data_IF_109046060989
#
_entry.id   IF_109046060989
#
_cell.length_a   1.000
_cell.length_b   1.000
_cell.length_c   1.000
_cell.angle_alpha   90.00
_cell.angle_beta   90.00
_cell.angle_gamma   90.00
#
_symmetry.space_group_name_H-M   'P 1'
#
loop_
_entity.id
_entity.type
_entity.pdbx_description
1 polymer ?
#
# COMPACT_ATOMS: atom_id res chain seq x y z
N UNK A 1 -13.32 10.74 17.24
CA UNK A 1 -13.62 10.66 16.05
C UNK A 1 -13.53 9.24 15.34
N UNK A 2 -14.69 8.83 14.69
CA UNK A 2 -15.05 7.25 14.71
C UNK A 2 -15.94 7.74 12.87
N UNK A 3 -14.49 7.83 12.17
CA UNK A 3 -15.32 7.25 10.70
C UNK A 3 -15.10 6.27 9.60
N UNK A 4 -15.79 5.39 10.22
CA UNK A 4 -15.54 4.24 9.82
C UNK A 4 -16.49 3.94 8.57
N UNK A 5 -16.90 4.47 7.40
CA UNK A 5 -17.13 4.73 6.46
C UNK A 5 -16.42 3.25 5.71
N UNK A 6 -17.25 2.07 5.16
CA UNK A 6 -16.39 0.72 4.44
C UNK A 6 -15.67 1.93 2.87
N UNK A 7 -16.23 3.02 2.87
CA UNK A 7 -15.56 3.95 1.48
C UNK A 7 -14.85 5.19 2.28
N UNK A 8 -13.77 5.51 1.96
CA UNK A 8 -13.57 6.92 2.42
C UNK A 8 -14.67 8.08 1.69
N UNK A 9 -14.89 9.34 2.66
CA UNK A 9 -15.74 10.63 2.62
C UNK A 9 -14.82 11.30 1.22
N UNK A 10 -15.05 10.75 0.17
CA UNK A 10 -14.36 11.60 -1.32
C UNK A 10 -15.00 13.10 -1.86
N UNK A 11 -16.56 12.54 -1.03
CA UNK A 11 -17.54 13.72 -1.76
C UNK A 11 -16.64 15.58 -2.08
N UNK A 12 -15.95 15.97 -0.45
CA UNK A 12 -14.73 17.09 -0.58
C UNK A 12 -14.17 17.22 -1.68
N UNK A 13 -13.73 16.01 -1.78
CA UNK A 13 -12.39 16.05 -3.43
C UNK A 13 -12.68 15.82 -4.43
N UNK A 14 -14.05 15.35 -4.23
CA UNK A 14 -14.58 15.23 -6.36
C UNK A 14 -16.17 16.78 -6.36
N UNK A 15 -16.08 17.06 -5.17
CA UNK A 15 -16.88 18.68 -5.28
C UNK A 15 -15.75 19.85 -5.77
N UNK A 16 -14.70 19.30 -4.70
CA UNK A 16 -13.27 20.27 -5.41
C UNK A 16 -12.61 20.03 -6.65
N UNK A 17 -13.37 19.27 -7.92
CA UNK A 17 -12.75 18.81 -9.12
C UNK A 17 -11.46 17.78 -9.24
N UNK A 18 -11.83 17.63 -8.04
CA UNK A 18 -10.81 15.70 -8.11
C UNK A 18 -11.17 15.15 -8.18
N UNK A 19 -9.92 14.06 -8.29
CA UNK A 19 -10.64 12.38 -8.44
C UNK A 19 -9.66 11.43 -7.85
N UNK A 20 -9.92 10.51 -6.82
CA UNK A 20 -8.90 9.47 -6.13
C UNK A 20 -8.63 8.25 -7.59
N UNK A 21 -8.00 8.31 -8.01
CA UNK A 21 -7.42 6.96 -8.99
C UNK A 21 -6.33 6.48 -7.93
N UNK A 22 -6.17 5.17 -8.65
CA UNK A 22 -4.88 4.10 -7.89
C UNK A 22 -4.30 4.21 -9.27
N UNK A 23 -2.98 4.09 -8.84
CA UNK A 23 -1.76 3.79 -9.86
C UNK A 23 -0.88 2.86 -9.35
N UNK A 24 -0.05 2.54 -10.72
CA UNK A 24 0.96 1.48 -10.24
C UNK A 24 2.64 2.00 -9.74
N UNK A 25 2.42 3.26 -9.70
CA UNK A 25 3.48 3.87 -9.41
C UNK A 25 3.28 5.24 -8.18
N UNK A 26 4.56 4.73 -7.59
CA UNK A 26 4.20 6.06 -6.28
C UNK A 26 4.29 7.33 -6.78
N UNK A 27 3.71 8.21 -5.66
CA UNK A 27 3.72 9.51 -6.20
C UNK A 27 5.81 10.07 -5.52
N UNK A 28 5.60 10.94 -6.18
CA UNK A 28 6.83 11.59 -6.09
C UNK A 28 7.09 11.88 -4.43
N UNK A 29 5.97 11.71 -3.00
CA UNK A 29 6.20 11.97 -1.88
C UNK A 29 6.30 10.32 -1.33
N UNK A 30 5.23 9.97 -1.99
CA UNK A 30 5.48 8.19 -1.33
C UNK A 30 6.72 7.85 -1.84
N UNK A 31 7.82 8.18 -2.89
CA UNK A 31 8.91 7.28 -3.44
C UNK A 31 9.79 7.84 -2.70
N UNK A 32 9.35 9.66 -2.06
CA UNK A 32 10.52 9.72 -1.05
C UNK A 32 10.83 9.57 0.29
N UNK A 33 9.47 9.33 0.52
CA UNK A 33 8.93 8.55 2.26
C UNK A 33 9.66 7.59 2.22
N UNK A 34 9.40 6.39 1.20
CA UNK A 34 9.90 5.07 1.13
C UNK A 34 11.48 4.89 1.41
N UNK A 35 12.02 5.80 0.36
CA UNK A 35 13.26 6.08 0.61
C UNK A 35 14.25 6.27 2.15
N UNK A 36 13.51 7.40 2.54
CA UNK A 36 13.89 8.16 3.71
C UNK A 36 13.42 7.08 4.86
N UNK A 37 12.20 7.10 4.89
CA UNK A 37 11.76 5.58 6.06
C UNK A 37 12.31 4.08 6.08
N UNK A 38 13.00 3.88 4.61
CA UNK A 38 13.42 2.81 4.47
C UNK A 38 12.79 1.91 4.35
N UNK A 39 10.91 1.55 4.24
CA UNK A 39 10.04 0.64 4.42
C UNK A 39 9.88 0.63 2.77
N UNK A 40 8.62 -0.36 2.84
CA UNK A 40 7.80 -0.58 1.39
C UNK A 40 6.40 -0.34 2.36
N UNK A 41 5.42 0.56 1.54
CA UNK A 41 4.12 0.80 1.95
C UNK A 41 2.89 -0.39 1.15
N UNK A 42 2.42 -1.00 1.32
CA UNK A 42 1.30 -2.05 0.70
C UNK A 42 0.29 -1.36 0.96
N UNK A 43 -0.18 -0.84 2.29
CA UNK A 43 -1.72 -0.80 2.25
C UNK A 43 -2.88 -0.54 1.35
N UNK A 44 -2.70 -0.27 0.30
CA UNK A 44 -3.72 -0.60 -0.73
C UNK A 44 -3.87 -1.72 -1.59
N UNK A 45 -2.38 -2.35 -1.27
CA UNK A 45 -2.25 -3.11 -2.08
C UNK A 45 -2.55 -4.97 -1.44
N UNK A 46 -1.42 -5.33 -0.64
CA UNK A 46 -1.46 -6.27 0.64
C UNK A 46 -2.07 -6.03 1.93
N UNK A 47 -1.89 -4.74 2.42
CA UNK A 47 -2.28 -4.32 3.43
C UNK A 47 -1.29 -4.34 4.67
N UNK A 48 0.15 -3.51 4.64
CA UNK A 48 1.11 -3.70 5.28
C UNK A 48 2.19 -2.91 5.33
N UNK A 49 2.98 -2.86 5.81
CA UNK A 49 4.11 -1.57 5.88
C UNK A 49 5.15 -2.63 6.38
N UNK A 50 6.21 -2.85 5.91
CA UNK A 50 7.17 -3.69 5.75
C UNK A 50 8.89 -3.25 5.80
N UNK A 51 9.39 -2.95 6.78
CA UNK A 51 10.72 -2.48 7.02
C UNK A 51 11.98 -3.23 5.88
N UNK A 52 12.96 -2.36 5.74
CA UNK A 52 13.91 -3.01 5.47
C UNK A 52 14.94 -4.28 6.08
N UNK A 53 14.30 -4.23 7.10
CA UNK A 53 14.78 -5.46 7.97
C UNK A 53 13.70 -6.73 7.61
N UNK A 54 13.01 -6.55 7.27
CA UNK A 54 11.58 -7.74 7.26
C UNK A 54 10.57 -7.42 7.90
N UNK A 55 10.40 -6.53 9.04
CA UNK A 55 9.30 -5.95 10.14
C UNK A 55 8.37 -5.85 9.82
N UNK A 56 7.39 -5.90 9.84
CA UNK A 56 6.31 -5.81 9.37
C UNK A 56 5.54 -4.66 10.42
N UNK A 57 5.54 -3.25 10.36
CA UNK A 57 5.75 -2.56 11.15
C UNK A 57 4.13 -2.06 11.31
N UNK A 58 3.59 -2.45 10.51
CA UNK A 58 1.55 -2.45 10.54
C UNK A 58 1.42 -3.05 9.81
N UNK A 59 -0.28 -3.59 10.06
CA UNK A 59 -1.27 -4.19 9.34
C UNK A 59 -1.94 -4.17 8.98
N UNK A 60 -3.03 -3.35 8.27
CA UNK A 60 -4.22 -2.93 8.05
C UNK A 60 -5.17 -3.91 8.56
N UNK A 61 -6.10 -3.77 9.52
CA UNK A 61 -7.19 -4.95 9.42
C UNK A 61 -8.19 -4.68 8.83
N UNK A 62 -8.65 -6.01 7.81
CA UNK A 62 -9.38 -6.39 7.67
C UNK A 62 -8.64 -6.13 5.81
N UNK A 63 -7.14 -6.19 5.84
CA UNK A 63 -6.78 -6.51 4.51
C UNK A 63 -6.13 -7.80 4.28
N UNK A 64 -5.54 -7.60 3.03
CA UNK A 64 -5.31 -8.96 2.26
C UNK A 64 -4.51 -9.80 3.36
N UNK A 65 -3.19 -8.83 3.94
CA UNK A 65 -2.82 -10.24 4.62
C UNK A 65 -2.92 -10.15 6.36
N UNK A 66 -3.91 -9.85 6.81
CA UNK A 66 -4.54 -9.27 7.83
C UNK A 66 -5.36 -10.32 8.02
N UNK A 67 -6.01 -10.92 7.18
CA UNK A 67 -6.94 -12.08 6.76
C UNK A 67 -6.24 -13.23 6.24
N UNK A 68 -5.29 -13.04 5.77
CA UNK A 68 -4.40 -14.55 6.23
C UNK A 68 -3.27 -14.29 7.34
N UNK A 69 -3.82 -13.50 8.69
CA UNK A 69 -3.40 -14.28 9.57
C UNK A 69 -1.54 -13.41 9.92
N UNK A 70 -1.55 -12.75 9.24
CA UNK A 70 -0.03 -11.84 9.25
C UNK A 70 0.08 -10.83 10.20
N UNK A 71 0.06 -10.29 11.31
CA UNK A 71 0.36 -9.17 12.33
C UNK A 71 1.66 -8.09 11.89
N UNK A 72 1.31 -6.89 13.25
CA UNK A 72 2.26 -6.40 13.13
C UNK A 72 3.47 -6.77 14.17
N UNK A 73 4.84 -6.74 14.37
CA UNK A 73 5.52 -6.80 14.46
C UNK A 73 6.51 -8.34 14.19
N UNK A 74 5.41 -8.84 13.47
CA UNK A 74 6.13 -10.41 13.01
C UNK A 74 7.12 -9.91 11.48
N UNK A 75 7.94 -10.86 11.17
CA UNK A 75 8.85 -10.31 10.18
C UNK A 75 9.08 -11.31 8.74
N UNK A 76 8.84 -10.88 7.82
CA UNK A 76 8.78 -10.77 6.57
C UNK A 76 10.57 -11.51 6.20
N UNK A 77 10.47 -12.83 5.51
CA UNK A 77 11.68 -13.44 5.23
C UNK A 77 11.84 -13.92 3.94
N UNK A 78 10.54 -14.41 3.41
CA UNK A 78 10.79 -14.62 1.65
C UNK A 78 9.41 -14.06 1.59
N UNK A 79 9.56 -13.90 -0.27
CA UNK A 79 8.55 -14.28 -1.11
C UNK A 79 8.45 -15.02 -2.08
N UNK A 80 7.23 -15.22 -2.04
CA UNK A 80 7.29 -16.90 -3.49
C UNK A 80 8.38 -17.50 -3.40
N UNK A 81 9.13 -18.11 -2.42
CA UNK A 81 10.43 -19.01 -1.95
C UNK A 81 11.84 -18.04 -2.17
N UNK A 82 11.71 -16.40 -2.86
CA UNK A 82 12.67 -15.91 -2.77
C UNK A 82 13.21 -15.27 -1.53
N UNK A 83 14.34 -14.91 -0.89
CA UNK A 83 14.65 -14.41 0.31
C UNK A 83 13.64 -12.78 0.14
N UNK A 84 13.44 -12.42 1.03
CA UNK A 84 12.93 -10.73 1.41
C UNK A 84 13.61 -9.73 0.53
N UNK A 85 13.20 -8.87 -0.39
CA UNK A 85 13.81 -7.97 -0.33
C UNK A 85 12.79 -6.36 -0.93
N UNK A 86 13.15 -5.28 -1.44
CA UNK A 86 11.88 -4.39 -1.81
C UNK A 86 11.90 -4.75 -3.23
N UNK A 87 12.64 -5.07 -3.74
CA UNK A 87 12.09 -5.20 -5.38
C UNK A 87 12.02 -6.67 -5.39
N UNK A 88 12.09 -7.80 -4.73
CA UNK A 88 11.51 -9.19 -4.79
C UNK A 88 9.49 -9.21 -4.67
N UNK A 89 9.46 -8.18 -3.09
CA UNK A 89 8.13 -7.65 -3.06
C UNK A 89 7.46 -7.79 -4.44
N UNK A 90 7.67 -6.18 -5.13
CA UNK A 90 7.52 -5.53 -5.89
C UNK A 90 7.18 -6.13 -6.77
N UNK A 91 8.02 -6.70 -7.48
CA UNK A 91 8.25 -7.66 -8.60
C UNK A 91 7.22 -8.51 -8.60
N UNK A 92 6.92 -9.81 -7.28
CA UNK A 92 5.44 -10.27 -6.86
C UNK A 92 4.27 -9.40 -7.22
N UNK A 93 4.16 -8.13 -6.85
CA UNK A 93 2.47 -7.32 -6.84
C UNK A 93 2.38 -7.63 -8.00
N UNK A 94 3.32 -6.92 -9.16
CA UNK A 94 3.45 -6.40 -10.57
C UNK A 94 3.09 -7.86 -11.10
N UNK A 95 3.48 -8.97 -11.05
CA UNK A 95 3.41 -10.45 -11.86
C UNK A 95 1.83 -10.25 -11.17
N UNK A 96 1.31 -10.27 -10.09
CA UNK A 96 -0.67 -10.30 -10.16
C UNK A 96 -1.06 -10.18 -10.83
N UNK A 97 -0.80 -8.81 -11.50
CA UNK A 97 -1.40 -8.65 -12.48
C UNK A 97 -2.14 -9.32 -13.76
N UNK A 98 -1.07 -10.54 -13.96
CA UNK A 98 -1.06 -11.29 -15.14
C UNK A 98 -1.60 -12.35 -14.87
N UNK A 99 -1.76 -13.14 -14.14
CA UNK A 99 -2.13 -14.06 -13.65
C UNK A 99 -2.57 -13.88 -12.14
N UNK A 100 -3.77 -15.02 -11.91
CA UNK A 100 -4.30 -15.32 -10.60
C UNK A 100 -3.30 -15.93 -9.68
N UNK A 101 -2.43 -15.37 -9.29
CA UNK A 101 -1.57 -15.84 -8.44
C UNK A 101 -1.38 -15.89 -7.07
N UNK A 102 -1.52 -16.42 -5.77
CA UNK A 102 -1.11 -16.61 -4.57
C UNK A 102 0.31 -15.80 -4.32
N UNK A 103 0.21 -15.25 -3.71
CA UNK A 103 1.75 -14.47 -3.23
C UNK A 103 2.07 -14.94 -1.98
N UNK A 104 2.69 -16.01 -2.04
CA UNK A 104 3.62 -16.84 -0.69
C UNK A 104 4.27 -15.70 0.01
N UNK A 105 4.14 -15.42 1.47
CA UNK A 105 5.08 -14.73 2.49
C UNK A 105 5.33 -15.76 2.99
N UNK A 106 6.99 -16.18 3.74
CA UNK A 106 7.76 -16.79 4.55
C UNK A 106 7.58 -15.82 5.70
N UNK A 107 6.86 -15.91 6.14
CA UNK A 107 6.81 -14.77 7.57
C UNK A 107 7.37 -15.32 9.11
N UNK A 108 7.84 -14.84 9.81
CA UNK A 108 9.13 -15.30 11.10
C UNK A 108 8.14 -14.48 12.11
N UNK A 109 7.45 -15.65 13.46
CA UNK A 109 7.04 -14.67 14.30
C UNK A 109 7.78 -15.35 15.78
N UNK A 110 8.39 -14.95 16.37
CA UNK A 110 9.55 -15.08 17.51
C UNK A 110 10.04 -16.30 16.67
N UNK A 111 10.03 -17.39 17.05
CA UNK A 111 11.10 -18.66 16.25
C UNK A 111 9.87 -19.32 15.38
N UNK A 112 9.27 -19.29 15.46
CA UNK A 112 8.03 -20.20 14.32
C UNK A 112 8.25 -18.99 12.47
N UNK A 113 8.54 -20.46 11.72
CA UNK A 113 8.27 -19.79 10.39
C UNK A 113 7.13 -20.19 9.95
N UNK A 114 6.71 -19.46 9.07
CA UNK A 114 4.90 -19.85 8.70
C UNK A 114 4.64 -19.40 6.96
N UNK A 115 4.28 -19.92 6.24
CA UNK A 115 4.15 -19.88 4.52
C UNK A 115 2.73 -18.70 5.02
N UNK A 116 2.56 -17.82 4.30
CA UNK A 116 1.33 -17.27 4.22
C UNK A 116 0.73 -17.20 3.06
N UNK A 117 -0.09 -18.06 1.76
CA UNK A 117 -0.95 -17.42 0.32
C UNK A 117 -1.36 -16.58 0.63
N UNK A 118 -1.69 -15.64 0.54
CA UNK A 118 -2.76 -14.56 -0.16
C UNK A 118 -2.86 -14.41 -1.42
N UNK A 119 -4.24 -14.84 -1.88
CA UNK A 119 -5.02 -14.39 -3.16
C UNK A 119 -4.88 -12.83 -3.34
N UNK A 120 -4.15 -12.56 -4.46
CA UNK A 120 -3.86 -10.96 -4.60
C UNK A 120 -3.77 -10.89 -6.26
N UNK A 121 -4.75 -10.15 -7.14
CA UNK A 121 -4.46 -9.70 -8.29
C UNK A 121 -4.63 -8.20 -9.00
N UNK A 122 -4.03 -7.34 -7.72
CA UNK A 122 -4.50 -6.09 -7.79
C UNK A 122 -3.45 -5.12 -8.32
N UNK A 123 -1.93 -5.96 -8.40
CA UNK A 123 -0.54 -5.01 -8.71
C UNK A 123 -0.53 -4.65 -7.66
N UNK A 124 0.78 -3.11 -7.83
CA UNK A 124 1.07 -2.23 -7.00
C UNK A 124 -0.07 -1.25 -7.14
N UNK A 125 -0.82 -0.44 -5.90
CA UNK A 125 -1.85 0.33 -5.81
C UNK A 125 -1.60 1.34 -4.67
N UNK A 126 -1.11 2.44 -5.56
CA UNK A 126 -0.48 3.78 -4.88
C UNK A 126 -1.94 5.02 -5.14
N UNK A 127 -2.41 5.97 -3.99
CA UNK A 127 -3.37 6.68 -4.30
C UNK A 127 -2.75 7.82 -4.67
N UNK A 128 -3.71 8.31 -5.79
CA UNK A 128 -3.11 9.78 -6.61
C UNK A 128 -4.19 10.57 -7.05
N UNK A 129 -4.58 12.08 -6.80
CA UNK A 129 -5.53 13.03 -7.66
C UNK A 129 -5.35 12.84 -8.68
N UNK A 130 -6.40 12.88 -9.41
CA UNK A 130 -6.54 13.29 -10.75
C UNK A 130 -7.56 14.34 -10.83
N UNK A 131 -7.12 15.58 -11.83
CA UNK A 131 -8.42 16.43 -12.02
C UNK A 131 -9.76 15.67 -12.54
N UNK A 132 -10.95 16.14 -11.97
CA UNK A 132 -12.35 15.57 -12.65
C UNK A 132 -13.36 17.27 -12.87
N UNK A 133 -14.45 16.95 -13.54
CA UNK A 133 -15.11 18.08 -13.40
C UNK A 133 -15.52 18.99 -12.40
N UNK A 134 -14.94 20.07 -12.80
CA UNK A 134 -15.46 21.64 -11.31
C UNK A 134 -14.74 22.27 -11.29
N UNK A 135 -14.43 23.25 -10.41
CA UNK A 135 -13.75 24.36 -10.26
C UNK A 135 -12.01 23.53 -9.42
N UNK A 136 -10.84 24.19 -9.69
CA UNK A 136 -10.42 23.84 -8.97
C UNK A 136 -9.58 24.31 -8.03
N UNK A 137 -10.11 23.85 -6.68
CA UNK A 137 -10.53 24.57 -5.34
C UNK A 137 -9.06 23.46 -4.51
N UNK A 138 -8.17 22.68 -4.78
CA UNK A 138 -7.22 22.09 -4.23
C UNK A 138 -5.90 23.53 -4.81
N UNK A 139 -6.00 23.53 -5.95
CA UNK A 139 -4.41 24.95 -6.77
C UNK A 139 -5.20 25.71 -5.81
N UNK A 140 -6.01 26.32 -5.72
CA UNK A 140 -6.49 27.70 -5.17
C UNK A 140 -5.98 27.57 -3.36
N UNK A 141 -6.28 26.53 -3.03
CA UNK A 141 -6.11 26.11 -1.28
C UNK A 141 -4.39 26.39 -1.54
N UNK A 142 -3.60 25.48 -1.83
CA UNK A 142 -2.27 25.44 -1.75
C UNK A 142 -1.88 26.71 -2.62
N UNK A 143 -2.07 27.33 -3.35
CA UNK A 143 -1.39 28.50 -3.50
C UNK A 143 -0.75 29.64 -2.60
N UNK A 144 0.33 30.74 -2.47
CA UNK A 144 0.39 30.59 -1.09
C UNK A 144 -0.60 32.54 -1.46
N UNK A 145 -0.55 33.01 0.28
CA UNK A 145 -1.58 33.87 0.18
C UNK A 145 -0.63 35.29 -0.07
N UNK A 146 0.85 35.19 -0.30
CA UNK A 146 1.21 36.33 -0.29
C UNK A 146 2.42 36.33 -1.35
N UNK A 147 2.63 37.52 -2.56
CA UNK A 147 3.11 37.39 -3.51
C UNK A 147 4.87 37.73 -3.23
#
# INVERSE_FOLDING_TARGET
MNAIGARAPLNGIEQGGWRLVYTQNPSALIDAEEKQGKYINTFYSLGFLVRESGELEDVIPGSPAYDAGIGPGMKLVAVNGRRWSKHVLRDALRASLEKEQHIDLLVENAEFFKTYSITYSGGEKYPHLERAEGPDLLINILNPLVK
#
